data_IF_026707510488
#
_entry.id   IF_026707510488
#
_cell.length_a   1.000
_cell.length_b   1.000
_cell.length_c   1.000
_cell.angle_alpha   90.00
_cell.angle_beta   90.00
_cell.angle_gamma   90.00
#
_symmetry.space_group_name_H-M   'P 1'
#
loop_
_entity.id
_entity.type
_entity.pdbx_description
1 polymer ?
#
# COMPACT_ATOMS: atom_id res chain seq x y z
N UNK A 1 7.98 11.15 -15.27
CA UNK A 1 9.58 11.09 -14.06
C UNK A 1 8.23 12.34 -13.12
N UNK A 2 9.05 11.46 -11.92
CA UNK A 2 8.18 11.80 -10.42
C UNK A 2 9.15 12.89 -9.85
N UNK A 3 9.97 13.61 -10.17
CA UNK A 3 11.43 14.63 -9.54
C UNK A 3 10.97 15.80 -10.64
N UNK A 4 10.41 16.71 -9.49
CA UNK A 4 10.77 17.86 -10.35
C UNK A 4 12.13 18.58 -9.63
N UNK A 5 13.39 18.52 -10.52
CA UNK A 5 14.25 19.12 -10.33
C UNK A 5 14.37 20.43 -9.82
N UNK A 6 14.41 20.83 -9.24
CA UNK A 6 15.03 22.39 -8.65
C UNK A 6 16.21 22.58 -9.16
N UNK A 7 16.23 24.07 -9.50
CA UNK A 7 17.75 24.32 -9.95
C UNK A 7 18.98 24.16 -8.63
N UNK A 8 19.02 23.99 -7.57
CA UNK A 8 20.10 23.54 -6.65
C UNK A 8 19.93 21.86 -6.73
N UNK A 9 19.65 21.35 -7.22
CA UNK A 9 20.43 19.81 -7.68
C UNK A 9 19.28 18.99 -6.55
N UNK A 10 18.75 19.22 -5.95
CA UNK A 10 18.16 18.25 -5.05
C UNK A 10 16.57 18.15 -5.43
N UNK A 11 16.58 16.55 -5.72
CA UNK A 11 15.44 15.78 -6.04
C UNK A 11 14.19 15.79 -4.96
N UNK A 12 13.37 16.74 -5.39
CA UNK A 12 12.46 16.95 -3.78
C UNK A 12 11.05 16.38 -4.26
N UNK A 13 10.44 15.62 -3.46
CA UNK A 13 9.88 14.51 -4.16
C UNK A 13 8.35 15.15 -3.44
N UNK A 14 7.67 15.32 -4.73
CA UNK A 14 5.84 16.01 -4.73
C UNK A 14 5.13 15.17 -4.76
N UNK A 15 4.26 15.31 -3.84
CA UNK A 15 2.57 14.66 -4.24
C UNK A 15 1.67 14.99 -5.25
N UNK A 16 1.87 14.60 -6.64
CA UNK A 16 0.66 14.56 -7.18
C UNK A 16 -0.58 14.16 -7.15
N UNK A 17 -1.81 14.51 -7.13
CA UNK A 17 -3.02 13.68 -7.16
C UNK A 17 -3.50 12.80 -8.42
N UNK A 18 -2.76 12.07 -8.46
CA UNK A 18 -2.72 11.29 -10.14
C UNK A 18 -2.60 9.76 -9.46
N UNK A 19 -3.23 9.00 -10.04
CA UNK A 19 -3.08 7.62 -10.33
C UNK A 19 -2.39 7.12 -11.57
N UNK A 20 -1.09 6.68 -11.53
CA UNK A 20 -0.37 5.95 -12.69
C UNK A 20 -0.25 4.73 -12.59
N UNK A 21 -0.36 3.83 -13.59
CA UNK A 21 -0.62 2.24 -13.94
C UNK A 21 1.01 2.09 -15.02
N UNK A 22 1.62 1.22 -14.45
CA UNK A 22 3.01 0.93 -15.39
C UNK A 22 2.32 -0.41 -15.94
N UNK A 23 1.96 -0.46 -17.40
CA UNK A 23 1.90 -1.32 -17.87
C UNK A 23 2.34 -3.00 -18.18
N UNK A 24 3.58 -2.71 -18.01
CA UNK A 24 4.97 -3.66 -18.07
C UNK A 24 4.57 -4.35 -17.23
N UNK A 25 4.63 -4.11 -15.71
CA UNK A 25 4.22 -5.02 -15.07
C UNK A 25 2.71 -5.69 -14.53
N UNK A 26 1.72 -5.65 -15.27
CA UNK A 26 0.32 -6.17 -15.07
C UNK A 26 0.50 -7.30 -16.11
N UNK A 27 -0.28 -8.26 -15.14
CA UNK A 27 -0.59 -9.55 -16.06
C UNK A 27 -1.68 -9.66 -16.65
N UNK A 28 -2.60 -8.82 -16.24
CA UNK A 28 -3.74 -9.37 -17.09
C UNK A 28 -5.16 -8.01 -16.66
N UNK A 29 -6.12 -8.26 -16.60
CA UNK A 29 -6.92 -7.07 -16.68
C UNK A 29 -7.79 -7.40 -15.44
N UNK A 30 -7.84 -7.99 -14.55
CA UNK A 30 -7.70 -8.67 -12.83
C UNK A 30 -6.74 -8.46 -12.08
N UNK A 31 -6.05 -8.44 -12.35
CA UNK A 31 -4.57 -7.81 -11.91
C UNK A 31 -4.40 -6.02 -11.79
N UNK A 32 -5.01 -5.56 -13.13
CA UNK A 32 -5.70 -4.10 -13.21
C UNK A 32 -6.30 -3.55 -12.16
N UNK A 33 -7.45 -4.19 -12.34
CA UNK A 33 -8.36 -3.92 -11.05
C UNK A 33 -7.75 -3.90 -10.13
N UNK A 34 -7.27 -4.79 -9.33
CA UNK A 34 -6.38 -5.31 -7.54
C UNK A 34 -5.63 -3.84 -7.84
N UNK A 35 -4.53 -3.43 -9.00
CA UNK A 35 -4.00 -2.29 -9.03
C UNK A 35 -4.40 -1.19 -8.54
N UNK A 36 -5.22 -0.81 -9.46
CA UNK A 36 -6.50 0.35 -9.06
C UNK A 36 -7.15 0.20 -8.22
N UNK A 37 -7.68 -0.46 -7.50
CA UNK A 37 -8.09 -0.28 -6.36
C UNK A 37 -7.12 -0.03 -4.90
N UNK A 38 -5.93 -0.67 -4.84
CA UNK A 38 -4.74 -0.39 -4.14
C UNK A 38 -5.08 1.14 -4.66
N UNK A 39 -4.83 1.32 -5.67
CA UNK A 39 -4.31 3.10 -5.62
C UNK A 39 -5.59 4.29 -5.05
N UNK A 40 -6.61 3.54 -5.74
CA UNK A 40 -7.82 4.41 -4.91
C UNK A 40 -8.05 4.29 -3.81
N UNK A 41 -7.50 3.23 -2.61
CA UNK A 41 -7.44 3.45 -1.50
C UNK A 41 -6.36 4.59 -0.86
N UNK A 42 -5.22 4.26 -1.63
CA UNK A 42 -4.69 5.53 -1.20
C UNK A 42 -4.97 6.97 -1.18
N UNK A 43 -5.76 6.69 -2.46
CA UNK A 43 -6.37 8.48 -3.23
C UNK A 43 -7.18 9.07 -2.34
N UNK A 44 -8.60 7.91 -1.62
CA UNK A 44 -9.36 8.27 -0.39
C UNK A 44 -9.04 8.44 0.73
N UNK A 45 -7.56 7.38 1.11
CA UNK A 45 -6.95 8.17 2.41
C UNK A 45 -6.18 9.45 2.06
N UNK A 46 -5.60 9.85 1.75
CA UNK A 46 -5.56 11.49 1.35
C UNK A 46 -6.71 12.38 1.33
N UNK A 47 -7.67 11.61 1.20
CA UNK A 47 -8.54 12.87 0.68
C UNK A 47 -9.26 12.91 2.70
N UNK A 48 -9.36 11.85 3.15
CA UNK A 48 -10.34 11.73 4.27
C UNK A 48 -9.33 12.30 5.75
N UNK A 49 -8.16 12.01 5.44
CA UNK A 49 -7.13 12.58 6.70
C UNK A 49 -6.17 13.36 6.56
N UNK A 50 -6.12 14.03 5.41
CA UNK A 50 -5.53 14.97 5.09
C UNK A 50 -3.81 14.75 5.41
N UNK A 51 -3.45 13.75 4.80
CA UNK A 51 -2.27 12.82 5.29
C UNK A 51 -1.08 13.72 4.77
N UNK A 52 -0.05 13.71 5.30
CA UNK A 52 1.13 13.70 4.89
C UNK A 52 2.27 12.31 4.84
N UNK A 53 2.13 11.47 3.70
CA UNK A 53 2.76 10.33 3.83
C UNK A 53 4.48 10.45 3.29
N UNK A 54 4.56 11.31 3.01
CA UNK A 54 6.45 12.05 2.77
C UNK A 54 7.12 12.08 3.90
N UNK A 55 6.41 12.85 4.66
CA UNK A 55 7.09 12.68 6.13
C UNK A 55 6.40 12.26 7.51
N UNK A 56 5.73 11.49 7.42
CA UNK A 56 4.64 10.66 8.37
C UNK A 56 4.94 9.15 8.25
N UNK A 57 5.75 8.82 8.49
CA UNK A 57 5.96 7.09 8.19
C UNK A 57 5.30 6.47 8.74
N UNK A 58 4.10 6.78 9.90
CA UNK A 58 2.61 6.26 10.73
C UNK A 58 1.47 6.31 9.77
N UNK A 59 1.43 7.17 8.80
CA UNK A 59 -0.04 7.43 8.02
C UNK A 59 0.06 6.73 6.87
N UNK A 60 1.90 6.74 6.22
CA UNK A 60 2.24 6.17 5.09
C UNK A 60 1.95 4.35 5.73
N UNK A 61 2.66 4.09 6.73
CA UNK A 61 2.49 2.80 6.91
C UNK A 61 0.72 2.14 6.88
N UNK A 62 -0.02 3.45 7.60
CA UNK A 62 -1.46 2.82 7.57
C UNK A 62 -2.04 2.95 6.41
N UNK A 63 -1.89 3.72 5.28
CA UNK A 63 -2.26 3.82 4.33
C UNK A 63 -2.19 2.43 3.67
N UNK A 64 -0.94 2.06 3.18
CA UNK A 64 -0.03 0.42 3.03
C UNK A 64 -0.78 -0.48 3.40
N UNK A 65 -1.16 -0.40 4.70
CA UNK A 65 -1.80 -2.08 5.23
C UNK A 65 -3.10 -1.65 4.77
N UNK A 66 -3.69 -0.57 4.64
CA UNK A 66 -5.51 -0.85 4.54
C UNK A 66 -5.17 -0.99 2.71
N UNK A 67 -4.24 -0.29 1.77
CA UNK A 67 -4.34 -0.46 0.33
C UNK A 67 -4.05 -2.18 0.35
N UNK A 68 -3.36 -2.61 0.79
CA UNK A 68 -2.89 -4.43 0.66
C UNK A 68 -4.49 -5.15 1.03
N UNK A 69 -4.72 -4.66 2.25
CA UNK A 69 -5.46 -5.49 2.82
C UNK A 69 -7.36 -5.84 1.79
N UNK A 70 -7.48 -4.04 1.26
CA UNK A 70 -8.47 -3.97 0.75
C UNK A 70 -8.44 -4.30 -0.71
N UNK A 71 -7.94 -4.35 -1.20
CA UNK A 71 -7.67 -4.32 -2.86
C UNK A 71 -7.61 -5.68 -3.47
N UNK A 72 -6.92 -6.47 -2.59
CA UNK A 72 -7.19 -8.20 -3.14
C UNK A 72 -5.69 -8.78 -3.19
N UNK A 73 -4.76 -7.45 -3.44
CA UNK A 73 -3.11 -8.06 -3.28
C UNK A 73 -2.77 -9.36 -2.67
N UNK A 74 -3.39 -9.31 -1.90
CA UNK A 74 -3.07 -10.41 -1.14
C UNK A 74 -3.67 -11.45 -1.13
N UNK A 75 -4.58 -11.80 -1.77
CA UNK A 75 -5.29 -13.06 -2.62
C UNK A 75 -4.35 -14.52 -2.27
N UNK A 76 -4.51 -15.53 -2.02
CA UNK A 76 -4.12 -16.97 -1.36
C UNK A 76 -3.81 -17.05 -3.06
N UNK A 77 -4.22 -16.67 -4.37
CA UNK A 77 -4.16 -17.91 -5.45
C UNK A 77 -2.71 -16.81 -5.98
N UNK A 78 -3.30 -15.26 -6.30
CA UNK A 78 -1.79 -14.04 -6.57
C UNK A 78 -0.43 -14.75 -5.53
N UNK A 79 -0.78 -14.76 -4.23
CA UNK A 79 0.43 -15.35 -3.68
C UNK A 79 1.00 -17.00 -3.88
N UNK A 80 0.13 -17.58 -3.80
CA UNK A 80 0.19 -19.22 -4.33
C UNK A 80 1.07 -18.97 -5.55
N UNK A 81 1.07 -18.47 -6.81
CA UNK A 81 1.82 -18.12 -8.35
C UNK A 81 2.70 -17.58 -7.60
N UNK A 82 3.38 -16.09 -7.23
CA UNK A 82 4.58 -15.89 -6.40
C UNK A 82 5.09 -16.96 -5.35
N UNK A 83 4.85 -18.05 -5.28
CA UNK A 83 5.96 -18.93 -4.47
C UNK A 83 5.79 -18.34 -3.29
N UNK A 84 4.92 -17.80 -2.37
CA UNK A 84 5.00 -17.05 -0.85
C UNK A 84 4.15 -17.61 -0.37
N UNK A 85 3.61 -19.12 -0.06
CA UNK A 85 2.37 -19.82 0.93
C UNK A 85 3.28 -19.76 2.18
N UNK A 86 2.80 -19.33 3.18
CA UNK A 86 3.48 -19.23 4.38
C UNK A 86 2.29 -19.80 5.66
N UNK A 87 1.48 -20.77 4.97
CA UNK A 87 0.37 -21.55 5.46
C UNK A 87 -1.15 -21.06 4.99
N UNK A 88 -2.07 -22.14 5.68
CA UNK A 88 -3.45 -21.76 5.52
C UNK A 88 -3.86 -20.98 5.99
N UNK A 89 -3.58 -20.45 7.79
CA UNK A 89 -3.75 -19.84 8.51
C UNK A 89 -3.39 -18.65 8.50
N UNK A 90 -3.69 -17.25 8.44
CA UNK A 90 -2.95 -15.57 8.79
C UNK A 90 -2.09 -15.38 7.78
N UNK A 91 -2.75 -16.28 6.58
CA UNK A 91 -1.92 -15.76 5.41
C UNK A 91 -2.26 -14.33 4.84
N UNK A 92 -3.30 -14.15 5.09
CA UNK A 92 -4.34 -12.76 4.82
C UNK A 92 -2.75 -11.63 5.91
N UNK A 93 -2.97 -11.98 6.55
CA UNK A 93 -2.57 -10.26 7.76
C UNK A 93 -0.84 -10.71 7.33
N UNK A 94 -0.49 -11.98 7.15
CA UNK A 94 0.79 -11.86 6.90
C UNK A 94 1.70 -11.06 5.48
N UNK A 95 0.91 -11.41 4.91
CA UNK A 95 1.01 -10.54 3.51
C UNK A 95 1.17 -9.54 3.45
N UNK A 96 -0.36 -8.71 4.51
CA UNK A 96 -0.23 -7.27 4.17
C UNK A 96 0.78 -7.15 4.57
N UNK A 97 1.14 -7.18 5.98
CA UNK A 97 1.79 -6.81 6.78
C UNK A 97 3.53 -6.68 5.69
N UNK A 98 4.02 -7.85 5.09
CA UNK A 98 4.99 -7.59 4.08
C UNK A 98 5.49 -7.02 3.33
N UNK A 99 4.10 -6.37 2.34
CA UNK A 99 3.55 -5.73 1.70
C UNK A 99 4.31 -4.43 1.64
N UNK A 100 3.75 -3.98 2.87
CA UNK A 100 3.23 -2.81 3.44
C UNK A 100 4.71 -2.16 3.78
N UNK A 101 5.61 -3.19 4.32
CA UNK A 101 7.04 -3.09 4.95
C UNK A 101 7.98 -2.68 3.98
N UNK A 102 7.61 -3.42 2.57
CA UNK A 102 8.51 -3.12 1.13
C UNK A 102 7.83 -1.90 0.70
N UNK A 103 6.42 -1.04 0.86
CA UNK A 103 6.27 -0.51 0.69
C UNK A 103 6.86 1.37 1.27
N UNK A 104 6.63 0.72 2.71
CA UNK A 104 7.12 1.98 3.26
C UNK A 104 8.58 1.91 3.26
N UNK A 105 9.83 1.01 3.03
CA UNK A 105 10.88 1.42 2.62
C UNK A 105 11.14 1.99 1.16
N UNK A 106 10.17 2.00 0.66
CA UNK A 106 10.55 2.54 -0.67
C UNK A 106 10.43 4.48 -0.43
N UNK A 107 10.29 4.60 0.92
CA UNK A 107 10.09 6.09 1.07
C UNK A 107 11.73 6.22 1.86
N UNK A 108 12.31 6.66 0.95
CA UNK A 108 13.96 7.06 2.12
C UNK A 108 13.86 8.13 3.68
N UNK A 109 12.77 8.48 3.92
CA UNK A 109 12.46 8.88 5.40
C UNK A 109 11.98 7.96 6.39
N UNK A 110 11.65 6.85 5.80
CA UNK A 110 11.07 5.68 6.40
C UNK A 110 11.43 4.51 6.46
N UNK A 111 12.46 4.18 5.76
CA UNK A 111 13.31 3.03 5.51
C UNK A 111 13.56 2.27 6.52
N UNK A 112 14.81 3.11 7.25
CA UNK A 112 15.48 2.33 8.53
C UNK A 112 14.39 1.91 9.62
N UNK A 113 13.43 2.18 9.93
CA UNK A 113 12.20 2.04 10.84
C UNK A 113 11.28 1.19 10.22
N UNK A 114 10.82 0.80 8.79
CA UNK A 114 9.71 0.85 8.01
C UNK A 114 8.84 -0.53 8.76
N UNK A 115 9.41 -1.54 9.78
CA UNK A 115 8.94 -2.92 10.20
C UNK A 115 8.22 -2.08 11.48
N UNK A 116 8.74 -0.84 12.25
CA UNK A 116 8.33 -0.85 13.27
C UNK A 116 7.23 -0.32 13.08
N UNK A 117 7.18 0.71 12.24
CA UNK A 117 5.97 1.87 11.91
C UNK A 117 4.57 0.76 11.51
N UNK A 118 4.72 -0.33 10.95
CA UNK A 118 3.62 -1.02 10.32
C UNK A 118 3.36 -2.15 11.25
N UNK A 119 4.33 -2.41 12.23
CA UNK A 119 3.82 -3.33 13.65
C UNK A 119 3.06 -2.49 14.14
N UNK A 120 3.57 -1.33 14.80
CA UNK A 120 2.65 -0.17 15.49
C UNK A 120 1.28 0.49 14.49
N UNK A 121 1.03 0.41 13.29
CA UNK A 121 0.23 0.89 12.92
C UNK A 121 -1.01 -0.58 12.72
N UNK A 122 -0.28 -1.80 12.51
CA UNK A 122 -1.08 -3.09 11.97
C UNK A 122 -2.60 -3.15 12.57
N UNK A 123 -2.42 -3.35 14.21
CA UNK A 123 -4.19 -3.28 14.63
C UNK A 123 -5.15 -2.53 13.76
N UNK A 124 -5.06 -1.38 14.24
CA UNK A 124 -5.81 -0.11 13.74
C UNK A 124 -5.92 -0.18 12.40
N UNK A 125 -5.25 -0.08 11.28
CA UNK A 125 -5.36 0.41 10.14
C UNK A 125 -5.73 -0.99 9.38
N UNK A 126 -5.81 -2.20 9.93
CA UNK A 126 -6.30 -3.28 9.33
C UNK A 126 -7.59 -3.96 9.62
N UNK A 127 -7.87 -3.07 10.96
CA UNK A 127 -9.93 -3.29 11.20
C UNK A 127 -10.35 -2.38 10.23
N UNK A 128 -9.61 -1.00 9.98
CA UNK A 128 -10.18 -0.26 8.96
C UNK A 128 -10.82 -0.58 7.94
N UNK A 129 -11.92 -0.98 7.32
CA UNK A 129 -12.28 -1.35 5.95
C UNK A 129 -12.99 0.18 5.34
N UNK A 130 -13.15 1.31 5.84
CA UNK A 130 -13.44 2.21 4.44
C UNK A 130 -12.78 2.26 3.64
N UNK A 131 -13.73 3.15 2.15
CA UNK A 131 -15.11 2.96 2.19
C UNK A 131 -16.13 1.66 1.89
N UNK A 132 -15.70 0.99 2.37
CA UNK A 132 -16.21 -0.36 2.50
C UNK A 132 -16.86 -0.62 3.59
N UNK A 133 -18.21 -1.22 3.88
CA UNK A 133 -19.17 -1.66 4.67
C UNK A 133 -18.55 -2.67 5.48
N UNK A 134 -18.39 -3.54 4.92
CA UNK A 134 -16.85 -4.56 5.31
C UNK A 134 -16.04 -5.23 4.71
N UNK A 135 -14.87 -5.87 4.98
CA UNK A 135 -13.75 -6.30 3.89
C UNK A 135 -14.27 -7.28 2.74
N UNK A 136 -13.70 -6.48 2.02
CA UNK A 136 -13.84 -6.76 0.24
C UNK A 136 -13.97 -8.52 0.29
N UNK A 137 -13.21 -9.51 0.78
CA UNK A 137 -13.23 -10.42 1.11
C UNK A 137 -14.58 -11.59 1.86
N UNK A 138 -15.28 -10.88 2.47
CA UNK A 138 -16.05 -11.42 3.36
C UNK A 138 -17.47 -11.19 2.52
N UNK A 139 -17.96 -12.16 1.74
CA UNK A 139 -19.01 -12.05 0.91
C UNK A 139 -20.46 -12.30 1.85
#
# INVERSE_FOLDING_TARGET
>A
EQFDREASGESKLSLKPEIYLCQEHVAGPKHVNTILAHELIHAIDMCRTKMDPLHNCMQLACTEIRAENLSGECNFWWEAMRGKLDGYFGHGQKCVRRRAVDSVRANPNCTGKAELYVDAAMERCYKDTFPFERHPNQR
#
